data_IF_160720811402
#
_entry.id   IF_160720811402
#
_cell.length_a   1.000
_cell.length_b   1.000
_cell.length_c   1.000
_cell.angle_alpha   90.00
_cell.angle_beta   90.00
_cell.angle_gamma   90.00
#
_symmetry.space_group_name_H-M   'P 1'
#
loop_
_entity.id
_entity.type
_entity.pdbx_description
1 polymer ?
#
# COMPACT_ATOMS: atom_id res chain seq x y z
N UNK A 1 -69.03 16.58 -30.19
CA UNK A 1 -68.28 18.05 -29.96
C UNK A 1 -68.68 18.54 -29.37
N UNK A 2 -67.55 19.54 -28.46
CA UNK A 2 -66.20 20.03 -28.60
C UNK A 2 -65.46 19.29 -27.21
N UNK A 3 -64.42 19.14 -28.21
CA UNK A 3 -62.91 19.26 -27.15
C UNK A 3 -62.52 19.73 -26.42
N UNK A 4 -62.42 19.60 -25.33
CA UNK A 4 -60.89 20.57 -24.64
C UNK A 4 -60.28 19.55 -23.22
N UNK A 5 -58.96 19.15 -23.79
CA UNK A 5 -58.36 18.01 -23.27
C UNK A 5 -57.60 18.97 -22.36
N UNK A 6 -57.25 18.24 -20.28
CA UNK A 6 -56.46 18.93 -19.83
C UNK A 6 -56.14 17.45 -19.51
N UNK A 7 -54.84 17.27 -19.36
CA UNK A 7 -54.08 16.36 -19.21
C UNK A 7 -53.91 15.76 -17.83
N UNK A 8 -54.57 14.89 -16.91
CA UNK A 8 -54.44 14.24 -15.74
C UNK A 8 -52.95 13.46 -15.53
N UNK A 9 -52.00 13.85 -14.45
CA UNK A 9 -50.89 13.05 -13.74
C UNK A 9 -51.55 11.84 -13.54
N UNK A 10 -50.73 10.58 -13.97
CA UNK A 10 -50.59 9.23 -13.80
C UNK A 10 -49.79 8.64 -14.34
N UNK A 11 -48.77 8.72 -12.93
CA UNK A 11 -48.05 7.14 -12.96
C UNK A 11 -47.58 6.39 -14.25
N UNK A 12 -46.01 6.78 -14.72
CA UNK A 12 -45.64 5.61 -15.39
C UNK A 12 -43.99 5.62 -14.57
N UNK A 13 -43.21 4.56 -13.64
CA UNK A 13 -42.17 4.47 -13.12
C UNK A 13 -41.67 2.82 -14.08
N UNK A 14 -40.95 3.56 -15.22
CA UNK A 14 -40.20 2.39 -15.78
C UNK A 14 -39.45 2.31 -14.97
N UNK A 15 -39.24 0.80 -14.62
CA UNK A 15 -37.87 -0.07 -14.23
C UNK A 15 -36.75 -0.04 -15.00
N UNK A 16 -35.57 0.88 -15.39
CA UNK A 16 -34.47 0.57 -16.63
C UNK A 16 -33.99 -0.90 -15.80
N UNK A 17 -33.96 -1.53 -15.84
CA UNK A 17 -33.37 -2.57 -15.87
C UNK A 17 -32.06 -2.54 -17.13
N UNK A 18 -31.23 -2.27 -16.25
CA UNK A 18 -29.96 -2.46 -16.94
C UNK A 18 -28.86 -3.77 -16.35
N UNK A 19 -29.72 -5.00 -16.94
CA UNK A 19 -28.64 -6.13 -16.23
C UNK A 19 -27.99 -6.19 -17.33
N UNK A 20 -26.67 -6.09 -17.17
CA UNK A 20 -25.40 -6.61 -17.92
C UNK A 20 -24.87 -7.85 -16.97
N UNK A 21 -25.56 -8.45 -17.96
CA UNK A 21 -25.17 -10.37 -18.03
C UNK A 21 -23.30 -9.93 -17.78
N UNK A 22 -22.72 -9.97 -16.68
CA UNK A 22 -21.17 -10.31 -16.55
C UNK A 22 -20.91 -11.84 -16.60
N UNK A 23 -21.18 -12.58 -17.56
CA UNK A 23 -20.63 -14.01 -18.07
C UNK A 23 -19.27 -14.40 -16.87
N UNK A 24 -19.50 -15.17 -16.48
CA UNK A 24 -18.16 -15.53 -15.38
C UNK A 24 -16.91 -16.08 -16.40
N UNK A 25 -16.89 -16.18 -17.67
CA UNK A 25 -16.18 -16.42 -18.50
C UNK A 25 -15.19 -14.93 -18.94
N UNK A 26 -15.27 -14.08 -18.68
CA UNK A 26 -14.96 -12.96 -18.71
C UNK A 26 -13.97 -12.71 -18.67
N UNK A 27 -13.37 -13.09 -16.95
CA UNK A 27 -12.19 -12.87 -16.20
C UNK A 27 -10.26 -13.36 -16.56
N UNK A 28 -10.68 -13.64 -18.09
CA UNK A 28 -9.83 -14.41 -18.85
C UNK A 28 -9.24 -13.73 -20.07
N UNK A 29 -9.16 -11.67 -19.78
CA UNK A 29 -8.29 -11.65 -21.26
C UNK A 29 -7.29 -11.84 -20.61
N UNK A 30 -6.38 -12.75 -21.13
CA UNK A 30 -4.75 -12.63 -21.70
C UNK A 30 -4.55 -11.47 -22.18
N UNK A 31 -4.10 -10.01 -21.24
CA UNK A 31 -3.16 -8.87 -22.12
C UNK A 31 -2.27 -8.57 -23.04
N UNK A 32 -2.03 -8.98 -24.32
CA UNK A 32 -0.59 -8.88 -25.32
C UNK A 32 0.28 -8.23 -24.89
N UNK A 33 0.34 -7.34 -23.59
CA UNK A 33 1.35 -6.43 -23.43
C UNK A 33 1.76 -7.65 -22.14
N UNK A 34 1.58 -8.66 -21.65
CA UNK A 34 1.95 -9.35 -20.52
C UNK A 34 3.03 -10.46 -20.33
N UNK A 35 3.39 -10.72 -21.99
CA UNK A 35 4.92 -11.43 -22.16
C UNK A 35 5.89 -10.92 -21.29
N UNK A 36 6.36 -12.16 -20.71
CA UNK A 36 7.36 -11.73 -20.06
C UNK A 36 8.30 -11.23 -20.94
N UNK A 37 8.98 -9.97 -20.27
CA UNK A 37 10.16 -9.35 -21.30
C UNK A 37 11.17 -9.85 -21.28
N UNK A 38 11.84 -10.43 -22.42
CA UNK A 38 13.04 -11.36 -22.41
C UNK A 38 14.03 -11.61 -21.44
N UNK A 39 14.13 -12.64 -21.24
CA UNK A 39 15.63 -12.65 -20.06
C UNK A 39 16.57 -11.69 -20.38
N UNK A 40 16.98 -11.31 -21.62
CA UNK A 40 18.20 -10.26 -21.83
C UNK A 40 17.73 -8.98 -21.15
N UNK A 41 16.03 -8.29 -21.29
CA UNK A 41 16.04 -7.23 -21.15
C UNK A 41 16.07 -6.77 -19.69
N UNK A 42 16.10 -7.52 -18.36
CA UNK A 42 16.31 -7.90 -17.39
C UNK A 42 17.29 -8.17 -17.20
N UNK A 43 18.34 -8.41 -17.83
CA UNK A 43 20.01 -8.24 -17.43
C UNK A 43 20.46 -7.02 -18.51
N UNK A 44 20.24 -6.47 -19.39
CA UNK A 44 20.11 -4.96 -19.89
C UNK A 44 19.82 -3.55 -18.83
N UNK A 45 18.75 -4.33 -18.29
CA UNK A 45 18.54 -2.98 -17.27
C UNK A 45 19.08 -3.16 -15.80
N UNK A 46 19.63 -4.22 -15.74
CA UNK A 46 20.62 -4.51 -14.14
C UNK A 46 22.23 -3.76 -14.84
N UNK A 47 22.55 -3.75 -15.86
CA UNK A 47 23.74 -3.36 -16.38
C UNK A 47 23.21 -1.74 -16.29
N UNK A 48 22.29 -1.31 -16.87
CA UNK A 48 22.04 0.31 -17.11
C UNK A 48 21.56 0.68 -15.36
N UNK A 49 21.56 0.10 -14.59
CA UNK A 49 21.52 0.26 -13.55
C UNK A 49 22.59 0.54 -12.26
N UNK A 50 23.87 -0.27 -13.26
CA UNK A 50 25.52 -0.77 -12.19
C UNK A 50 25.64 0.59 -11.60
N UNK A 51 25.55 2.13 -12.69
CA UNK A 51 25.86 3.45 -12.16
C UNK A 51 25.24 3.90 -10.41
N UNK A 52 23.81 4.07 -10.45
CA UNK A 52 23.02 4.21 -9.45
C UNK A 52 23.24 3.24 -8.49
N UNK A 53 23.56 2.01 -8.80
CA UNK A 53 23.80 0.78 -7.55
C UNK A 53 25.33 1.12 -6.78
N UNK A 54 26.24 1.75 -7.57
CA UNK A 54 27.08 2.30 -6.94
C UNK A 54 27.02 3.51 -6.06
N UNK A 55 25.95 4.45 -6.71
CA UNK A 55 25.86 5.89 -5.51
C UNK A 55 24.58 5.18 -4.59
N UNK A 56 24.07 4.52 -4.66
CA UNK A 56 23.35 3.64 -3.70
C UNK A 56 24.13 3.16 -2.76
N UNK A 57 24.94 2.39 -3.36
CA UNK A 57 25.68 1.52 -1.99
C UNK A 57 26.75 2.59 -1.49
N UNK A 58 26.83 3.74 -2.12
CA UNK A 58 27.71 4.84 -1.57
C UNK A 58 26.96 5.74 -0.37
N UNK A 59 25.61 5.29 -0.76
CA UNK A 59 24.73 6.73 0.71
C UNK A 59 24.15 7.57 0.09
N UNK A 60 24.59 8.00 -1.46
CA UNK A 60 24.74 8.90 -2.27
C UNK A 60 23.16 9.80 -2.55
N UNK A 61 22.37 8.59 -2.62
CA UNK A 61 21.20 8.81 -3.06
C UNK A 61 20.11 8.84 -2.10
N UNK A 62 19.14 9.78 -2.01
CA UNK A 62 17.65 9.82 -1.31
C UNK A 62 17.15 8.48 -0.89
N UNK A 63 16.79 6.79 -1.90
CA UNK A 63 17.19 6.13 -1.23
C UNK A 63 18.00 5.29 0.01
N UNK A 64 19.19 5.47 -0.56
CA UNK A 64 19.92 5.11 0.21
C UNK A 64 19.93 5.73 1.68
N UNK A 65 19.57 6.92 2.11
CA UNK A 65 19.25 7.87 2.67
C UNK A 65 17.78 7.49 4.06
N UNK A 66 16.73 6.96 3.10
CA UNK A 66 15.60 5.60 3.46
C UNK A 66 16.01 5.16 4.17
N UNK A 67 16.93 4.11 3.45
CA UNK A 67 17.41 3.05 3.55
C UNK A 67 18.17 2.89 5.66
N UNK A 68 19.02 3.75 5.53
CA UNK A 68 19.57 3.95 6.33
C UNK A 68 19.16 4.82 7.95
N UNK A 69 18.43 5.58 7.57
CA UNK A 69 17.14 5.96 8.52
C UNK A 69 16.17 5.06 9.11
N UNK A 70 16.08 3.99 7.79
CA UNK A 70 14.95 2.89 8.56
C UNK A 70 15.67 1.38 9.47
N UNK A 71 16.91 1.82 8.72
CA UNK A 71 18.22 0.79 9.51
C UNK A 71 18.30 0.88 11.03
N UNK A 72 18.52 2.41 10.78
CA UNK A 72 18.91 3.18 12.59
C UNK A 72 17.66 3.02 13.35
N UNK A 73 16.79 3.48 12.86
CA UNK A 73 15.15 3.28 13.38
C UNK A 73 14.67 2.15 13.95
N UNK A 74 14.93 1.16 12.91
CA UNK A 74 14.76 -0.45 13.58
C UNK A 74 15.86 -1.08 14.40
N UNK A 75 17.13 -0.56 14.14
CA UNK A 75 18.22 -0.87 15.33
C UNK A 75 17.30 -0.63 16.90
N UNK A 76 17.15 0.36 16.81
CA UNK A 76 17.11 1.79 18.20
C UNK A 76 15.54 0.75 18.87
N UNK A 77 14.83 0.34 17.79
CA UNK A 77 13.72 -0.62 18.12
C UNK A 77 13.78 -1.84 18.43
N UNK A 78 15.21 -2.46 18.23
CA UNK A 78 15.65 -3.93 18.78
C UNK A 78 15.70 -4.73 17.61
N UNK A 79 15.31 -4.45 16.64
CA UNK A 79 15.57 -5.20 15.26
C UNK A 79 17.32 -5.28 14.73
N UNK A 80 17.32 -6.77 13.78
CA UNK A 80 18.30 -6.54 13.12
C UNK A 80 18.73 -6.06 12.46
N UNK A 81 19.67 -4.37 12.32
CA UNK A 81 19.57 -3.72 11.03
C UNK A 81 20.10 -4.73 10.05
N UNK A 82 21.59 -5.41 10.33
CA UNK A 82 21.78 -6.18 8.89
C UNK A 82 20.64 -6.73 8.39
N UNK A 83 19.47 -7.41 9.16
CA UNK A 83 19.16 -8.38 8.66
C UNK A 83 17.60 -7.37 7.52
N UNK A 84 17.70 -6.21 8.09
CA UNK A 84 16.93 -5.01 7.49
C UNK A 84 17.19 -4.40 6.55
N UNK A 85 18.29 -4.35 6.70
CA UNK A 85 19.51 -3.90 4.97
C UNK A 85 18.79 -4.63 4.13
N UNK A 86 19.08 -6.27 4.37
CA UNK A 86 19.36 -7.06 3.07
C UNK A 86 17.80 -6.99 2.70
N UNK A 87 16.97 -7.13 3.43
CA UNK A 87 15.45 -6.94 3.27
C UNK A 87 15.16 -5.87 2.12
N UNK A 88 15.70 -4.73 2.69
CA UNK A 88 15.46 -3.35 1.71
C UNK A 88 15.90 -3.48 0.15
N UNK A 89 17.40 -3.77 0.39
CA UNK A 89 18.19 -4.32 -0.71
C UNK A 89 17.29 -5.22 -1.93
N UNK A 90 16.97 -6.01 -0.84
CA UNK A 90 15.93 -6.90 -1.79
C UNK A 90 14.91 -6.20 -2.80
N UNK A 91 13.83 -5.50 -1.48
CA UNK A 91 12.75 -4.77 -2.70
C UNK A 91 13.46 -4.12 -3.76
N UNK A 92 14.02 -2.98 -2.95
CA UNK A 92 14.76 -1.90 -4.33
C UNK A 92 15.42 -2.73 -5.40
N UNK A 93 16.32 -3.74 -5.27
CA UNK A 93 16.72 -4.69 -6.36
C UNK A 93 15.25 -5.33 -7.16
N UNK A 94 14.44 -5.99 -6.90
CA UNK A 94 12.93 -6.15 -7.24
C UNK A 94 12.46 -5.23 -7.81
N UNK A 95 12.20 -3.77 -7.91
CA UNK A 95 11.70 -2.87 -8.14
C UNK A 95 12.66 -2.41 -8.98
N UNK A 96 13.65 -2.00 -9.06
CA UNK A 96 14.21 -1.59 -10.02
C UNK A 96 14.86 -2.74 -11.09
N UNK A 97 14.89 -3.81 -11.14
CA UNK A 97 14.69 -4.20 -12.36
C UNK A 97 13.93 -5.02 -12.96
N UNK A 98 12.59 -4.31 -12.13
CA UNK A 98 11.24 -4.51 -13.28
C UNK A 98 10.71 -3.36 -13.74
N UNK A 99 11.88 -1.80 -13.72
CA UNK A 99 11.54 -0.75 -14.25
C UNK A 99 10.72 0.09 -12.85
N UNK A 100 10.35 -0.16 -12.03
CA UNK A 100 9.47 0.25 -10.74
C UNK A 100 10.30 0.82 -9.55
N UNK A 101 11.45 1.50 -10.01
CA UNK A 101 12.52 1.80 -9.42
C UNK A 101 12.87 3.65 -9.84
N UNK A 102 13.70 4.27 -9.40
CA UNK A 102 13.62 5.88 -8.91
C UNK A 102 13.35 6.55 -11.14
N UNK A 103 13.41 5.98 -11.97
CA UNK A 103 12.72 6.04 -13.13
C UNK A 103 11.62 6.14 -13.70
N UNK A 104 10.89 5.39 -12.66
CA UNK A 104 9.24 5.17 -12.99
C UNK A 104 8.51 6.37 -12.25
N UNK A 105 7.79 6.68 -13.19
CA UNK A 105 6.71 8.14 -13.03
C UNK A 105 5.71 8.29 -12.25
N UNK A 106 4.98 6.78 -12.17
CA UNK A 106 3.93 6.55 -11.31
C UNK A 106 4.40 6.92 -9.70
N UNK A 107 3.52 6.94 -8.59
CA UNK A 107 3.55 7.35 -7.76
C UNK A 107 3.78 5.86 -6.48
N UNK A 108 3.48 4.72 -6.93
CA UNK A 108 3.56 3.31 -6.31
C UNK A 108 5.13 2.67 -6.80
N UNK A 109 6.09 3.28 -6.14
CA UNK A 109 7.47 3.09 -6.64
C UNK A 109 8.42 3.19 -5.79
N UNK A 110 9.83 2.33 -5.71
CA UNK A 110 10.65 2.30 -4.53
C UNK A 110 10.64 3.42 -3.20
N UNK A 111 10.28 4.71 -3.87
CA UNK A 111 10.52 5.77 -3.05
C UNK A 111 9.38 6.00 -1.94
N UNK A 112 8.21 5.52 -2.76
CA UNK A 112 6.65 5.47 -1.57
C UNK A 112 7.09 3.91 -0.62
N UNK A 113 7.16 3.36 -1.45
CA UNK A 113 7.68 1.65 -0.34
C UNK A 113 8.54 2.33 0.74
N UNK A 114 9.84 3.00 0.85
CA UNK A 114 10.61 3.43 1.47
C UNK A 114 9.99 4.53 2.59
N UNK A 115 9.57 5.31 1.68
CA UNK A 115 8.73 6.33 2.69
C UNK A 115 7.75 5.58 3.77
N UNK A 116 6.79 4.85 3.25
CA UNK A 116 5.74 4.09 3.77
C UNK A 116 6.62 3.21 4.91
N UNK A 117 7.84 2.60 4.44
CA UNK A 117 7.83 1.91 5.89
C UNK A 117 8.75 2.60 6.61
N UNK A 118 9.30 3.68 6.34
CA UNK A 118 10.33 4.73 7.16
C UNK A 118 9.45 5.21 8.09
N UNK A 119 8.20 6.19 7.47
CA UNK A 119 7.13 6.44 8.10
C UNK A 119 6.20 5.39 9.24
N UNK A 120 5.76 4.33 9.10
CA UNK A 120 5.07 3.47 9.46
C UNK A 120 5.95 3.09 11.31
N UNK A 121 7.19 2.71 10.45
CA UNK A 121 8.71 2.71 12.04
C UNK A 121 8.67 3.57 13.07
N UNK A 122 8.45 4.93 12.11
CA UNK A 122 8.53 6.24 13.11
C UNK A 122 7.29 6.97 13.68
N UNK A 123 5.97 6.24 13.28
CA UNK A 123 5.09 6.23 13.94
C UNK A 123 4.92 5.40 15.05
N UNK A 124 5.10 4.25 15.07
CA UNK A 124 5.15 2.80 15.48
C UNK A 124 6.13 3.09 16.61
N UNK A 125 7.57 3.76 16.91
CA UNK A 125 8.38 3.83 17.88
C UNK A 125 7.50 4.95 18.39
N UNK A 126 7.30 6.51 18.69
CA UNK A 126 6.86 6.81 18.98
C UNK A 126 5.67 7.05 19.62
N UNK A 127 4.94 5.55 19.69
CA UNK A 127 3.87 5.51 20.39
C UNK A 127 4.22 4.68 22.19
N UNK A 128 3.96 5.77 22.60
CA UNK A 128 4.08 6.02 24.12
C UNK A 128 3.56 5.74 25.21
N UNK A 129 2.31 5.10 24.86
CA UNK A 129 0.89 4.81 25.91
C UNK A 129 0.91 3.12 25.81
N UNK A 130 1.08 2.75 26.78
CA UNK A 130 1.30 0.85 26.97
C UNK A 130 0.18 0.34 26.17
N UNK A 131 -1.30 0.54 25.99
CA UNK A 131 -2.19 0.03 25.29
C UNK A 131 -1.62 0.33 23.64
N UNK A 132 -0.68 1.16 23.01
CA UNK A 132 -0.63 1.19 21.72
C UNK A 132 0.66 1.01 21.22
N UNK A 133 1.82 0.32 22.49
CA UNK A 133 2.82 -0.56 22.30
C UNK A 133 2.86 -1.58 21.08
N UNK A 134 4.01 -1.56 20.47
CA UNK A 134 3.99 -3.01 19.50
C UNK A 134 5.41 -3.76 19.85
N UNK A 135 4.98 -5.00 20.01
CA UNK A 135 5.99 -6.16 20.40
C UNK A 135 6.90 -6.28 19.10
N UNK A 136 7.81 -7.19 19.20
CA UNK A 136 9.24 -7.21 18.15
C UNK A 136 8.23 -8.09 17.00
N UNK A 137 6.97 -8.54 16.91
CA UNK A 137 6.67 -9.30 16.05
C UNK A 137 5.63 -8.24 15.52
N UNK A 138 5.08 -7.55 16.44
CA UNK A 138 4.51 -6.82 15.66
C UNK A 138 4.94 -5.38 14.51
N UNK A 139 6.52 -4.96 15.08
CA UNK A 139 7.46 -4.44 14.36
C UNK A 139 7.59 -5.02 13.02
N UNK A 140 8.16 -6.12 12.95
CA UNK A 140 8.80 -6.61 11.79
C UNK A 140 7.76 -7.01 10.65
N UNK A 141 6.46 -7.68 11.50
CA UNK A 141 5.20 -7.41 10.60
C UNK A 141 4.89 -6.44 10.04
N UNK A 142 4.86 -5.03 10.49
CA UNK A 142 4.74 -3.98 9.79
C UNK A 142 5.71 -3.17 8.91
N UNK A 143 6.56 -3.75 9.23
CA UNK A 143 7.83 -3.52 8.71
C UNK A 143 7.69 -4.17 7.05
N UNK A 144 7.54 -5.11 7.17
CA UNK A 144 7.37 -5.97 5.68
C UNK A 144 6.21 -5.67 5.07
N UNK A 145 5.26 -5.81 5.87
CA UNK A 145 3.92 -5.26 5.22
C UNK A 145 4.12 -4.00 4.81
N UNK A 146 4.62 -3.23 5.36
CA UNK A 146 4.72 -1.25 5.00
C UNK A 146 5.85 -1.62 3.39
N UNK A 147 6.94 -1.99 3.47
CA UNK A 147 8.14 -2.34 2.30
C UNK A 147 7.62 -3.23 1.21
N UNK A 148 6.39 -3.70 1.14
CA UNK A 148 5.93 -4.66 0.18
C UNK A 148 4.35 -4.60 -0.43
N UNK A 149 3.64 -3.82 0.45
CA UNK A 149 2.19 -3.53 0.39
C UNK A 149 1.82 -3.22 -1.34
N UNK A 150 2.98 -2.58 -1.84
CA UNK A 150 2.30 -2.15 -3.37
C UNK A 150 3.57 -3.08 -4.40
N UNK A 151 4.19 -4.48 -3.73
CA UNK A 151 4.76 -5.33 -4.70
C UNK A 151 3.85 -5.70 -5.42
N UNK A 152 4.07 -5.39 -6.49
CA UNK A 152 3.93 -5.98 -7.75
C UNK A 152 4.31 -5.57 -8.99
N UNK A 153 5.90 -6.46 -9.13
CA UNK A 153 6.42 -6.14 -10.67
C UNK A 153 5.89 -6.09 -11.79
N UNK A 154 4.87 -7.14 -11.80
CA UNK A 154 3.85 -6.48 -13.35
C UNK A 154 2.71 -6.36 -13.48
N UNK A 155 2.42 -5.12 -12.30
CA UNK A 155 1.17 -4.32 -12.48
C UNK A 155 0.85 -3.51 -13.67
N UNK A 156 -0.05 -3.82 -14.41
CA UNK A 156 -0.38 -3.09 -15.16
C UNK A 156 -1.13 -1.42 -15.37
N UNK A 157 -1.40 -1.50 -13.96
CA UNK A 157 -2.32 0.16 -13.21
C UNK A 157 -0.81 0.63 -12.49
N UNK A 158 -0.90 1.67 -12.05
CA UNK A 158 -0.20 2.23 -11.13
C UNK A 158 -0.09 1.98 -9.81
N UNK A 159 -1.53 2.15 -9.07
CA UNK A 159 -1.65 1.17 -8.11
C UNK A 159 -1.91 -0.57 -8.12
N UNK A 160 -1.47 -1.18 -7.46
CA UNK A 160 -1.52 -2.72 -7.93
C UNK A 160 -2.74 -3.11 -7.03
N UNK A 161 -3.33 -4.52 -7.54
CA UNK A 161 -4.23 -5.25 -6.93
C UNK A 161 -3.76 -5.79 -5.61
N UNK A 162 -4.57 -6.30 -4.72
CA UNK A 162 -4.30 -6.95 -3.51
C UNK A 162 -3.55 -8.33 -3.93
N UNK A 163 -4.58 -8.76 -4.33
CA UNK A 163 -4.33 -10.18 -5.03
C UNK A 163 -3.12 -10.77 -5.48
N UNK A 164 -2.89 -9.15 -6.65
CA UNK A 164 -1.35 -9.71 -7.23
C UNK A 164 -0.42 -9.35 -6.53
N UNK A 165 -0.28 -8.50 -5.41
CA UNK A 165 0.78 -8.53 -4.30
C UNK A 165 0.66 -9.86 -3.76
N UNK A 166 -0.60 -10.23 -3.18
CA UNK A 166 -0.34 -11.46 -2.29
C UNK A 166 0.62 -12.76 -2.89
N UNK A 167 -0.09 -13.18 -4.57
CA UNK A 167 0.39 -13.80 -5.32
C UNK A 167 2.17 -13.46 -5.69
N UNK A 168 2.45 -11.90 -5.82
CA UNK A 168 4.43 -11.78 -5.56
C UNK A 168 5.03 -12.26 -4.22
N UNK A 169 4.30 -11.99 -3.52
CA UNK A 169 5.23 -12.25 -2.26
C UNK A 169 4.92 -13.93 -1.67
N UNK A 170 3.91 -14.57 -1.73
CA UNK A 170 3.83 -15.72 -1.62
C UNK A 170 4.92 -17.26 -2.84
N UNK A 171 5.31 -16.04 -3.92
CA UNK A 171 6.05 -16.54 -4.69
C UNK A 171 7.84 -16.55 -4.54
N UNK A 172 8.13 -15.07 -3.79
CA UNK A 172 9.35 -14.79 -3.72
C UNK A 172 10.07 -15.74 -2.73
N UNK A 173 10.74 -16.29 -2.97
CA UNK A 173 11.74 -17.45 -2.03
C UNK A 173 12.35 -16.67 -1.03
N UNK A 174 12.87 -15.45 -1.55
CA UNK A 174 13.63 -14.76 -0.02
C UNK A 174 13.07 -13.99 0.75
N UNK A 175 11.67 -13.68 0.15
CA UNK A 175 10.78 -13.00 1.35
C UNK A 175 9.95 -13.97 1.97
N UNK A 176 9.93 -14.76 1.77
CA UNK A 176 9.24 -16.37 2.54
C UNK A 176 10.00 -17.04 3.63
N UNK A 177 11.55 -17.16 2.96
CA UNK A 177 13.27 -17.55 4.27
C UNK A 177 12.79 -16.50 4.85
N UNK A 178 12.74 -14.91 4.95
CA UNK A 178 12.72 -13.64 5.76
C UNK A 178 11.59 -14.08 7.18
N UNK A 179 10.33 -14.48 6.36
CA UNK A 179 9.13 -14.58 7.37
C UNK A 179 9.10 -15.55 8.22
N UNK A 180 9.68 -16.25 7.65
CA UNK A 180 9.88 -17.94 8.41
C UNK A 180 10.88 -17.45 9.02
N UNK A 181 12.42 -17.10 8.91
CA UNK A 181 13.30 -16.97 9.95
C UNK A 181 12.69 -15.63 11.26
N UNK A 182 11.96 -15.06 10.80
CA UNK A 182 11.44 -13.87 11.72
C UNK A 182 10.61 -14.54 12.80
N UNK A 183 9.77 -16.06 12.41
CA UNK A 183 8.77 -16.16 13.15
C UNK A 183 7.24 -15.83 12.94
N UNK A 184 7.39 -14.63 11.85
CA UNK A 184 6.21 -14.27 11.68
C UNK A 184 5.32 -15.21 10.53
N UNK A 185 3.46 -14.95 10.72
CA UNK A 185 3.36 -15.51 9.24
C UNK A 185 2.66 -14.46 8.14
N UNK A 186 3.01 -15.57 7.07
CA UNK A 186 3.56 -14.75 5.64
C UNK A 186 1.39 -14.47 5.54
N UNK A 187 0.80 -14.94 6.11
CA UNK A 187 -0.84 -14.65 5.95
C UNK A 187 -1.15 -13.36 6.80
N UNK A 188 -0.38 -13.44 7.38
CA UNK A 188 -0.83 -11.78 8.83
C UNK A 188 0.12 -11.15 8.07
N UNK A 189 1.34 -11.19 7.14
CA UNK A 189 1.61 -10.07 6.69
C UNK A 189 0.57 -9.44 5.45
N UNK A 190 0.16 -10.67 4.84
CA UNK A 190 -0.89 -10.71 3.57
C UNK A 190 -2.53 -9.63 3.90
N UNK A 191 -2.63 -10.26 5.16
CA UNK A 191 -3.57 -9.39 5.77
C UNK A 191 -3.77 -8.06 6.55
N UNK A 192 -2.30 -7.80 6.49
CA UNK A 192 -2.02 -6.20 6.54
C UNK A 192 -2.07 -5.54 5.66
N UNK A 193 -1.55 -6.06 4.70
CA UNK A 193 -1.81 -5.25 2.80
C UNK A 193 -2.88 -5.15 2.26
N UNK A 194 -4.07 -6.07 2.72
CA UNK A 194 -5.28 -6.33 1.90
C UNK A 194 -6.02 -5.16 2.63
N UNK A 195 -5.53 -4.20 3.63
CA UNK A 195 -6.05 -3.44 4.63
C UNK A 195 -5.62 -2.25 3.98
N UNK A 196 -4.74 -1.95 3.26
CA UNK A 196 -4.08 -0.95 2.51
C UNK A 196 -4.77 -1.01 1.25
N UNK A 197 -6.24 -1.68 0.73
CA UNK A 197 -7.00 -1.31 -0.56
C UNK A 197 -7.37 -0.08 -0.27
N UNK A 198 -7.45 0.74 -1.35
CA UNK A 198 -8.29 2.01 -1.54
C UNK A 198 -8.76 2.66 -3.01
N UNK A 199 -10.20 2.69 -2.51
CA UNK A 199 -10.72 3.22 -1.46
C UNK A 199 -11.23 2.39 -0.21
N UNK A 200 -11.16 2.02 1.17
CA UNK A 200 -11.23 0.87 1.97
C UNK A 200 -12.87 0.99 2.12
N UNK A 201 -13.87 1.36 0.79
CA UNK A 201 -15.31 0.93 1.36
C UNK A 201 -15.97 0.09 0.33
N UNK A 202 -17.21 0.09 0.11
CA UNK A 202 -18.33 -0.83 -0.71
C UNK A 202 -17.25 -2.30 -0.88
N UNK A 203 -17.35 -2.37 -1.92
CA UNK A 203 -17.48 -3.82 -2.30
C UNK A 203 -15.54 -4.49 -2.69
N UNK A 204 -14.63 -3.36 -2.21
CA UNK A 204 -13.47 -3.47 -2.46
C UNK A 204 -13.24 -3.60 -0.63
N UNK A 205 -13.81 -3.14 -0.05
CA UNK A 205 -13.75 -3.25 1.59
C UNK A 205 -14.31 -4.32 1.85
N UNK A 206 -15.40 -5.09 1.52
CA UNK A 206 -16.46 -6.52 1.90
C UNK A 206 -15.22 -7.45 1.02
N UNK A 207 -14.28 -7.51 0.41
CA UNK A 207 -13.77 -8.34 -0.29
C UNK A 207 -12.68 -8.28 0.08
N UNK A 208 -11.78 -7.05 0.70
CA UNK A 208 -10.79 -7.70 1.65
C UNK A 208 -11.22 -7.78 2.85
N UNK A 209 -11.96 -7.59 3.36
CA UNK A 209 -12.23 -7.85 4.58
C UNK A 209 -12.26 -9.26 4.90
N UNK A 210 -13.35 -10.14 3.71
CA UNK A 210 -13.48 -11.21 3.78
C UNK A 210 -12.18 -12.01 3.23
N UNK A 211 -10.91 -11.92 3.14
CA UNK A 211 -9.87 -12.49 2.71
C UNK A 211 -9.02 -12.27 3.77
N UNK A 212 -9.26 -11.23 4.68
CA UNK A 212 -8.37 -10.89 6.03
C UNK A 212 -8.84 -12.23 6.92
N UNK A 213 -10.23 -12.26 7.06
CA UNK A 213 -10.46 -13.57 8.21
C UNK A 213 -10.50 -14.70 7.57
N UNK A 214 -10.16 -14.98 6.26
CA UNK A 214 -9.80 -16.30 5.90
C UNK A 214 -8.56 -16.67 6.14
N UNK A 215 -7.40 -15.16 5.69
CA UNK A 215 -6.11 -15.60 6.27
C UNK A 215 -5.28 -15.41 7.65
N UNK A 216 -6.19 -14.90 8.80
CA UNK A 216 -6.47 -15.29 10.12
C UNK A 216 -6.56 -16.61 10.32
N UNK A 217 -7.95 -17.23 9.76
CA UNK A 217 -8.00 -18.45 10.22
C UNK A 217 -6.71 -19.51 9.51
N UNK A 218 -6.01 -19.30 8.55
CA UNK A 218 -4.94 -19.81 7.76
C UNK A 218 -4.07 -19.68 8.64
N UNK A 219 -3.61 -18.52 9.10
CA UNK A 219 -2.31 -18.15 10.14
C UNK A 219 -2.74 -19.18 11.42
N UNK A 220 -3.89 -19.93 11.81
CA UNK A 220 -3.95 -20.80 12.95
C UNK A 220 -5.15 -19.86 14.21
N UNK A 221 -5.23 -18.32 13.43
CA UNK A 221 -6.14 -17.69 14.72
C UNK A 221 -7.63 -17.98 14.47
N UNK A 222 -8.02 -18.81 15.48
CA UNK A 222 -9.35 -19.08 15.37
C UNK A 222 -9.97 -18.45 15.27
N UNK A 223 -11.49 -18.60 14.69
CA UNK A 223 -12.61 -17.50 14.51
C UNK A 223 -13.06 -16.72 15.76
N UNK A 224 -13.19 -17.54 16.96
CA UNK A 224 -13.86 -16.85 18.18
C UNK A 224 -12.60 -16.49 19.28
N UNK A 225 -11.54 -16.04 18.10
CA UNK A 225 -10.21 -15.28 18.97
C UNK A 225 -10.32 -14.48 18.82
N UNK A 226 -11.51 -13.05 19.27
CA UNK A 226 -11.70 -11.78 18.87
C UNK A 226 -10.74 -10.59 18.61
N UNK A 227 -10.19 -10.94 20.20
CA UNK A 227 -9.15 -9.95 20.78
C UNK A 227 -7.91 -10.28 19.59
N UNK A 228 -7.01 -10.99 19.10
CA UNK A 228 -6.00 -11.63 18.49
C UNK A 228 -6.76 -10.92 17.22
N UNK A 229 -7.88 -11.33 16.56
CA UNK A 229 -8.06 -10.94 15.01
C UNK A 229 -8.50 -9.45 14.89
N UNK A 230 -9.01 -8.88 16.00
CA UNK A 230 -8.61 -7.25 16.21
C UNK A 230 -7.62 -6.86 16.14
N UNK A 231 -6.69 -6.93 17.28
CA UNK A 231 -5.18 -6.57 17.17
C UNK A 231 -4.68 -6.49 15.65
N UNK A 232 -4.31 -7.51 14.67
CA UNK A 232 -4.17 -7.71 13.56
C UNK A 232 -5.08 -6.80 12.26
N UNK A 233 -6.20 -6.59 12.67
CA UNK A 233 -6.90 -5.80 11.94
C UNK A 233 -6.47 -3.91 12.12
N UNK A 234 -6.58 -3.88 13.05
CA UNK A 234 -5.82 -2.42 13.89
C UNK A 234 -4.37 -2.15 13.52
N UNK A 235 -3.99 -3.15 13.41
CA UNK A 235 -2.05 -3.34 13.04
C UNK A 235 -2.31 -2.79 11.31
N UNK A 236 -3.33 -3.73 10.36
CA UNK A 236 -3.45 -2.84 9.13
C UNK A 236 -4.04 -1.92 9.35
N UNK A 237 -5.07 -1.63 10.26
CA UNK A 237 -5.43 0.00 9.86
C UNK A 237 -4.63 0.79 10.12
N UNK A 238 -3.78 0.81 11.05
CA UNK A 238 -2.80 2.03 11.02
C UNK A 238 -1.42 1.67 9.89
N UNK A 239 -1.46 0.53 9.31
CA UNK A 239 -0.37 0.77 8.51
C UNK A 239 -1.04 1.70 7.11
N UNK A 240 -2.98 0.90 6.69
CA UNK A 240 -3.62 1.81 5.67
C UNK A 240 -3.47 3.20 6.09
N UNK A 241 -3.18 3.84 6.69
CA UNK A 241 -3.17 5.34 7.19
C UNK A 241 -2.14 5.19 6.96
N UNK A 242 -0.87 4.54 7.41
CA UNK A 242 0.44 5.64 7.73
C UNK A 242 1.08 5.69 5.60
N UNK A 243 0.54 4.84 4.90
CA UNK A 243 0.63 4.85 3.31
C UNK A 243 0.35 5.66 3.26
N UNK A 244 -1.24 6.28 3.55
CA UNK A 244 -1.74 7.02 2.70
C UNK A 244 -1.14 8.80 3.55
N UNK A 245 -0.64 8.84 4.55
CA UNK A 245 -0.10 9.94 5.03
C UNK A 245 1.80 10.70 4.70
N UNK A 246 2.65 8.98 4.50
CA UNK A 246 3.80 8.82 4.74
C UNK A 246 4.82 10.01 3.60
N UNK A 247 4.30 10.13 2.96
CA UNK A 247 4.64 10.69 1.53
C UNK A 247 4.58 12.32 1.81
N UNK A 248 2.96 12.53 1.74
CA UNK A 248 2.92 13.95 2.47
C UNK A 248 3.30 14.52 3.79
N UNK A 249 3.88 14.21 4.84
CA UNK A 249 4.08 14.15 5.95
C UNK A 249 5.52 14.08 5.99
N UNK A 250 6.25 13.54 4.89
CA UNK A 250 8.10 13.48 5.33
C UNK A 250 8.54 14.03 3.91
N UNK A 251 7.88 14.64 3.13
CA UNK A 251 7.92 15.65 2.26
C UNK A 251 7.52 17.50 2.76
N UNK A 252 8.24 18.13 1.94
CA UNK A 252 8.02 19.54 2.16
C UNK A 252 6.63 19.94 0.84
N UNK A 253 6.14 21.18 1.24
CA UNK A 253 5.06 21.52 0.34
C UNK A 253 4.85 21.26 -1.22
N UNK A 254 6.39 21.38 -1.47
CA UNK A 254 6.71 21.48 -3.08
C UNK A 254 6.49 19.31 -3.30
N UNK A 255 6.73 19.02 -2.51
CA UNK A 255 6.70 17.46 -2.88
C UNK A 255 5.45 16.42 -2.55
N UNK A 256 4.40 17.24 -1.08
CA UNK A 256 3.07 16.64 -1.57
C UNK A 256 2.55 17.60 -2.87
N UNK A 257 2.49 18.57 -3.19
CA UNK A 257 2.05 19.06 -4.55
C UNK A 257 2.08 17.81 -5.61
N UNK A 258 3.79 17.68 -5.57
CA UNK A 258 4.08 16.83 -7.07
C UNK A 258 3.25 15.42 -7.10
N UNK A 259 3.37 14.94 -5.33
CA UNK A 259 2.36 13.38 -5.02
C UNK A 259 1.05 13.43 -5.03
N UNK A 260 0.33 14.49 -5.32
CA UNK A 260 -0.93 14.95 -5.14
C UNK A 260 -1.02 14.80 -6.85
N UNK A 261 -0.68 15.19 -7.60
CA UNK A 261 -0.34 15.17 -9.45
C UNK A 261 0.00 13.55 -9.74
N UNK A 262 0.59 12.67 -9.13
CA UNK A 262 1.19 11.60 -9.13
C UNK A 262 -0.09 10.15 -8.55
N UNK A 263 -0.42 10.82 -7.57
CA UNK A 263 -2.08 10.05 -6.81
C UNK A 263 -3.22 10.37 -7.89
N UNK A 264 -3.43 11.25 -8.65
CA UNK A 264 -4.31 11.84 -10.19
C UNK A 264 -4.18 10.80 -10.56
N UNK A 265 -3.02 10.51 -11.36
CA UNK A 265 -2.64 9.51 -12.23
C UNK A 265 -2.96 8.34 -11.21
N UNK A 266 -2.35 7.79 -10.87
CA UNK A 266 -2.25 6.49 -9.96
C UNK A 266 -3.91 5.58 -9.88
N UNK A 267 -4.72 7.03 -9.56
CA UNK A 267 -5.77 6.62 -8.92
C UNK A 267 -6.68 7.32 -10.70
N UNK A 268 -6.54 7.35 -11.57
CA UNK A 268 -6.76 7.63 -13.29
C UNK A 268 -7.99 8.95 -12.96
N UNK A 269 -7.67 9.78 -12.27
CA UNK A 269 -8.71 11.25 -12.24
C UNK A 269 -8.15 11.85 -13.19
N UNK A 270 -9.61 12.42 -13.83
CA UNK A 270 -8.97 13.55 -14.72
C UNK A 270 -8.02 15.33 -13.67
N UNK A 271 -7.12 15.35 -14.34
CA UNK A 271 -6.13 16.15 -13.96
C UNK A 271 -7.44 17.97 -13.27
N UNK A 272 -8.15 18.10 -14.10
CA UNK A 272 -8.76 18.82 -13.86
C UNK A 272 -9.95 18.90 -12.48
N UNK A 273 -9.69 17.70 -11.55
CA UNK A 273 -10.53 17.19 -10.56
C UNK A 273 -9.71 17.26 -9.66
N UNK A 274 -8.38 17.71 -9.67
CA UNK A 274 -7.42 17.12 -8.70
C UNK A 274 -7.64 17.81 -7.44
N UNK A 275 -8.48 19.22 -7.53
CA UNK A 275 -8.31 19.59 -5.97
C UNK A 275 -9.80 19.30 -5.16
N UNK A 276 -10.67 18.96 -6.07
CA UNK A 276 -11.98 17.88 -5.34
C UNK A 276 -11.38 16.87 -4.94
N UNK A 277 -11.04 16.05 -5.97
CA UNK A 277 -10.32 14.25 -5.19
C UNK A 277 -9.38 14.28 -4.28
N UNK A 278 -8.64 15.92 -4.26
CA UNK A 278 -7.35 15.91 -2.72
C UNK A 278 -8.84 16.08 -1.73
N UNK A 279 -9.85 17.10 -1.94
CA UNK A 279 -10.71 17.27 -0.95
C UNK A 279 -11.23 16.29 -0.37
N UNK A 280 -11.88 15.27 -1.34
CA UNK A 280 -11.98 14.05 -1.01
C UNK A 280 -11.58 12.57 0.14
N UNK A 281 -10.41 12.63 -0.71
CA UNK A 281 -8.93 11.67 -0.08
C UNK A 281 -8.65 12.10 1.38
N UNK A 282 -8.76 13.30 1.65
CA UNK A 282 -8.12 14.26 2.97
C UNK A 282 -9.50 14.14 3.79
N UNK A 283 -10.63 13.47 3.56
CA UNK A 283 -12.31 14.10 4.07
C UNK A 283 -12.23 12.96 4.33
N UNK A 284 -11.94 11.66 3.57
CA UNK A 284 -12.19 10.41 3.42
C UNK A 284 -11.19 9.90 5.02
N UNK A 285 -10.53 10.36 5.50
CA UNK A 285 -9.16 10.21 6.72
C UNK A 285 -9.91 10.89 8.28
N UNK A 286 -10.66 11.96 7.73
CA UNK A 286 -11.70 12.36 9.01
C UNK A 286 -12.67 11.71 9.72
N UNK A 287 -12.88 10.64 8.71
CA UNK A 287 -13.94 9.54 9.31
C UNK A 287 -13.27 8.65 9.74
N UNK A 288 -11.74 8.34 9.63
CA UNK A 288 -10.86 7.70 10.39
C UNK A 288 -9.76 8.02 11.57
N UNK A 289 -10.84 9.13 12.05
CA UNK A 289 -9.85 10.03 12.76
C UNK A 289 -9.27 9.40 14.03
N UNK A 290 -9.73 8.15 14.17
CA UNK A 290 -9.27 7.50 15.56
C UNK A 290 -7.64 7.16 15.37
N UNK A 291 -7.73 6.58 14.22
CA UNK A 291 -6.37 6.00 13.42
C UNK A 291 -5.42 6.97 12.94
N UNK A 292 -5.86 8.37 12.67
CA UNK A 292 -5.30 9.97 12.06
C UNK A 292 -4.42 9.68 13.25
N UNK A 293 -5.13 10.25 14.41
CA UNK A 293 -4.56 10.36 15.60
C UNK A 293 -3.63 9.73 16.09
N UNK A 294 -3.75 8.68 16.02
CA UNK A 294 -2.99 7.67 16.87
C UNK A 294 -1.55 7.61 15.98
N UNK A 295 -1.39 7.43 14.85
CA UNK A 295 -0.49 7.62 13.84
C UNK A 295 -0.18 8.56 13.87
N UNK A 296 -0.25 9.86 13.76
CA UNK A 296 -0.02 11.35 13.94
C UNK A 296 0.57 11.46 15.62
N UNK A 297 -0.17 11.24 16.45
CA UNK A 297 0.54 11.06 17.47
C UNK A 297 1.94 10.39 17.85
N UNK A 298 2.07 9.40 17.09
CA UNK A 298 3.77 8.75 17.09
C UNK A 298 4.61 9.56 16.35
N UNK A 299 4.49 10.27 15.47
CA UNK A 299 5.52 11.30 14.72
C UNK A 299 5.97 12.33 15.21
N UNK A 300 7.23 13.01 15.21
CA UNK A 300 7.66 14.27 15.32
C UNK A 300 7.12 15.26 14.79
N UNK A 301 6.77 16.59 15.76
CA UNK A 301 6.15 18.07 15.69
C UNK A 301 6.83 18.29 13.71
N UNK A 302 7.88 18.18 13.41
CA UNK A 302 8.28 18.92 12.49
C UNK A 302 7.25 17.99 11.39
N UNK A 303 6.85 16.80 11.17
CA UNK A 303 6.54 15.66 10.29
C UNK A 303 5.16 16.00 10.46
N UNK A 304 4.40 16.40 11.35
CA UNK A 304 2.93 16.55 11.44
C UNK A 304 2.81 17.95 10.99
N UNK A 305 3.93 19.67 10.71
CA UNK A 305 3.22 20.20 10.30
C UNK A 305 3.61 20.35 8.71
N UNK A 306 3.45 19.48 8.16
CA UNK A 306 3.65 19.13 6.20
C UNK A 306 1.93 18.28 6.23
N UNK A 307 1.49 18.03 6.64
CA UNK A 307 0.55 17.03 7.08
C UNK A 307 -0.98 18.40 7.25
#
# INVERSE_FOLDING_TARGET
>A
MPNEKIGKHGVVLEDMDTGSNQNPEDLNQFNPLTEPLPRWYGFYRRIRLVPWWLRYNRGITEQAGLRDNICKLSTSMGLDGKLVSKIIRHAVSEFSKHGLGINYYGYHNIDHELEVAYFTLLAANGQKRQEHRFNQKDLITLFIAALFHDYDPLKQFDKPHEDSVERFIRNDCKIKLWIDDFEVSIDIIIALIYRTAYPFKGIIAEHANKRIQKLFTTAGIPENDITVRKHYEDLGWFLSISDRIAGYSLGNFDHSRELARRNVHSLGWHPSLINEESVKYFSALKEEKEMVERVLHGIPNEYKKFF
#
